data_IF_767206460828
#
_entry.id   IF_767206460828
#
_cell.length_a   1.000
_cell.length_b   1.000
_cell.length_c   1.000
_cell.angle_alpha   90.00
_cell.angle_beta   90.00
_cell.angle_gamma   90.00
#
_symmetry.space_group_name_H-M   'P 1'
#
loop_
_entity.id
_entity.type
_entity.pdbx_description
1 polymer ?
#
# COMPACT_ATOMS: atom_id res chain seq x y z
N UNK A 1 14.14 19.49 16.12
CA UNK A 1 13.92 19.27 14.70
C UNK A 1 14.23 20.88 14.07
N UNK A 2 15.34 21.17 13.17
CA UNK A 2 15.41 22.60 12.71
C UNK A 2 14.20 22.76 11.97
N UNK A 3 14.35 24.11 11.81
CA UNK A 3 12.80 24.83 10.88
C UNK A 3 13.05 25.39 9.46
N UNK A 4 13.48 24.11 8.66
CA UNK A 4 14.26 23.85 7.53
C UNK A 4 12.79 23.68 6.52
N UNK A 5 11.98 23.28 6.96
CA UNK A 5 11.00 22.46 5.67
C UNK A 5 9.89 23.90 5.22
N UNK A 6 9.89 25.01 5.42
CA UNK A 6 9.18 25.99 4.89
C UNK A 6 9.51 27.46 4.10
N UNK A 7 10.58 26.88 3.16
CA UNK A 7 10.94 27.75 2.16
C UNK A 7 11.35 27.93 0.88
N UNK A 8 9.82 27.29 0.56
CA UNK A 8 9.62 26.96 -1.05
C UNK A 8 8.37 26.66 -1.92
N UNK A 9 7.58 27.85 -2.27
CA UNK A 9 6.38 27.36 -2.92
C UNK A 9 5.17 26.89 -1.91
N UNK A 10 4.64 27.32 -1.63
CA UNK A 10 3.39 26.43 -0.69
C UNK A 10 2.32 25.65 -1.85
N UNK A 11 2.77 25.45 -3.40
CA UNK A 11 2.11 25.35 -4.23
C UNK A 11 2.77 23.92 -5.00
N UNK A 12 2.09 22.21 -4.65
CA UNK A 12 2.12 21.06 -5.09
C UNK A 12 2.73 21.29 -6.08
N UNK A 13 3.54 20.47 -6.91
CA UNK A 13 3.95 20.67 -8.28
C UNK A 13 2.59 19.93 -8.99
N UNK A 14 2.55 20.35 -10.65
CA UNK A 14 1.18 19.94 -11.64
C UNK A 14 1.11 18.30 -11.54
N UNK A 15 2.01 18.15 -11.39
CA UNK A 15 2.49 16.25 -11.26
C UNK A 15 1.71 15.56 -9.98
N UNK A 16 1.79 16.53 -8.94
CA UNK A 16 1.59 15.85 -7.44
C UNK A 16 0.15 15.80 -7.84
N UNK A 17 -0.68 17.21 -8.29
CA UNK A 17 -2.30 18.02 -8.23
C UNK A 17 -2.94 16.39 -9.19
N UNK A 18 -1.98 16.35 -10.53
CA UNK A 18 -2.13 15.39 -11.30
C UNK A 18 -2.91 14.01 -10.87
N UNK A 19 -2.01 13.56 -9.59
CA UNK A 19 -2.01 11.84 -8.85
C UNK A 19 -3.54 11.92 -7.98
N UNK A 20 -3.44 13.33 -6.98
CA UNK A 20 -4.64 13.45 -6.38
C UNK A 20 -6.16 13.50 -7.30
N UNK A 21 -5.82 14.07 -8.18
CA UNK A 21 -7.57 14.32 -9.25
C UNK A 21 -7.39 12.64 -9.71
N UNK A 22 -6.63 12.33 -10.61
CA UNK A 22 -6.87 11.21 -11.38
C UNK A 22 -6.72 9.94 -10.95
N UNK A 23 -5.45 9.71 -9.88
CA UNK A 23 -4.79 8.55 -9.55
C UNK A 23 -5.58 7.96 -8.22
N UNK A 24 -6.45 8.66 -7.94
CA UNK A 24 -6.88 8.31 -6.11
C UNK A 24 -6.97 6.55 -6.30
N UNK A 25 -7.28 5.91 -6.64
CA UNK A 25 -7.59 4.84 -7.03
C UNK A 25 -6.43 4.07 -7.97
N UNK A 26 -5.45 2.85 -7.27
CA UNK A 26 -4.51 2.41 -7.40
C UNK A 26 -4.25 1.06 -7.47
N UNK A 27 -5.66 0.29 -7.70
CA UNK A 27 -6.01 -1.03 -6.75
C UNK A 27 -5.60 -2.02 -7.59
N UNK A 28 -6.13 -2.39 -8.96
CA UNK A 28 -6.41 -2.88 -10.56
C UNK A 28 -5.10 -2.66 -10.91
N UNK A 29 -5.17 -3.72 -11.32
CA UNK A 29 -3.86 -4.06 -12.68
C UNK A 29 -3.87 -2.86 -13.92
N UNK A 30 -5.06 -3.18 -14.20
CA UNK A 30 -5.54 -1.80 -14.97
C UNK A 30 -5.41 -0.03 -14.82
N UNK A 31 -5.55 -0.04 -13.38
CA UNK A 31 -5.62 1.33 -12.72
C UNK A 31 -4.03 1.68 -12.47
N UNK A 32 -3.34 0.42 -11.99
CA UNK A 32 -1.41 0.57 -11.83
C UNK A 32 -1.02 0.55 -13.18
N UNK A 33 -1.29 0.00 -14.32
CA UNK A 33 -0.83 0.17 -15.45
C UNK A 33 -0.86 2.04 -15.87
N UNK A 34 -1.77 2.16 -16.06
CA UNK A 34 -2.47 3.82 -16.29
C UNK A 34 -1.63 4.37 -15.55
N UNK A 35 -1.15 4.56 -14.22
CA UNK A 35 -0.40 4.59 -13.11
C UNK A 35 1.21 5.16 -13.75
N UNK A 36 1.41 3.56 -13.74
CA UNK A 36 3.08 3.57 -14.44
C UNK A 36 3.21 4.28 -15.60
N UNK A 37 2.34 4.16 -16.59
CA UNK A 37 2.18 5.18 -18.42
C UNK A 37 1.89 6.76 -17.53
N UNK A 38 1.61 7.10 -16.99
CA UNK A 38 1.45 8.52 -16.46
C UNK A 38 3.05 8.64 -15.38
N UNK A 39 3.40 7.61 -14.83
CA UNK A 39 4.49 8.45 -14.15
C UNK A 39 6.25 8.23 -15.22
N UNK A 40 5.78 7.25 -16.15
CA UNK A 40 6.83 7.08 -17.12
C UNK A 40 6.70 8.34 -18.57
N UNK A 41 5.49 9.00 -18.47
CA UNK A 41 5.24 10.50 -19.32
C UNK A 41 6.14 11.43 -18.92
N UNK A 42 6.02 11.37 -17.20
CA UNK A 42 6.84 12.50 -16.82
C UNK A 42 8.52 12.07 -16.04
N UNK A 43 8.62 10.77 -15.81
CA UNK A 43 9.86 10.49 -15.67
C UNK A 43 10.12 9.62 -16.30
N UNK A 44 11.36 9.65 -18.05
CA UNK A 44 11.70 8.91 -18.94
C UNK A 44 12.70 8.17 -18.17
N UNK A 45 13.58 7.95 -17.40
CA UNK A 45 14.32 6.80 -17.03
C UNK A 45 13.68 6.29 -16.08
N UNK A 46 12.22 6.01 -15.97
CA UNK A 46 11.49 5.18 -14.71
C UNK A 46 11.99 3.70 -15.42
N UNK A 47 12.24 2.70 -14.88
CA UNK A 47 12.03 1.17 -14.98
C UNK A 47 11.19 0.89 -14.25
N UNK A 48 10.44 -0.29 -14.88
CA UNK A 48 9.45 -1.21 -14.41
C UNK A 48 10.19 -2.72 -13.81
N UNK A 49 10.45 -3.02 -12.37
CA UNK A 49 11.04 -4.22 -11.85
C UNK A 49 9.71 -5.54 -11.42
N UNK A 50 9.38 -6.28 -11.98
CA UNK A 50 8.38 -7.27 -11.41
C UNK A 50 9.12 -8.31 -11.04
N UNK A 51 8.26 -8.61 -9.78
CA UNK A 51 8.87 -9.42 -9.14
C UNK A 51 8.96 -10.98 -9.88
N UNK A 52 9.77 -12.14 -9.63
CA UNK A 52 9.68 -13.29 -10.58
C UNK A 52 8.62 -13.94 -11.02
N UNK A 53 7.12 -13.60 -10.09
CA UNK A 53 5.84 -13.83 -10.54
C UNK A 53 5.39 -13.20 -11.49
N UNK A 54 5.73 -12.30 -11.73
CA UNK A 54 5.16 -10.67 -12.72
C UNK A 54 3.57 -10.39 -11.52
N UNK A 55 3.84 -10.78 -10.71
CA UNK A 55 2.97 -10.41 -9.60
C UNK A 55 2.61 -8.70 -9.26
N UNK A 56 3.93 -8.41 -8.85
CA UNK A 56 4.31 -7.15 -8.37
C UNK A 56 5.12 -6.18 -9.67
N UNK A 57 5.01 -5.05 -9.88
CA UNK A 57 5.69 -4.05 -10.42
C UNK A 57 5.92 -2.71 -9.65
N UNK A 58 7.46 -2.88 -9.22
CA UNK A 58 7.68 -1.90 -8.73
C UNK A 58 8.25 -0.52 -9.16
N UNK A 59 8.02 0.24 -9.31
CA UNK A 59 8.55 1.74 -10.54
C UNK A 59 9.80 1.86 -9.40
N UNK A 60 10.72 2.04 -10.61
CA UNK A 60 12.62 2.15 -9.83
C UNK A 60 12.77 3.53 -10.77
N UNK A 61 13.39 4.22 -10.02
CA UNK A 61 13.56 5.68 -10.59
C UNK A 61 15.05 5.98 -10.07
N UNK A 62 16.40 5.69 -10.70
CA UNK A 62 17.86 5.61 -9.99
C UNK A 62 18.16 4.20 -10.02
N UNK A 63 19.23 3.98 -9.61
CA UNK A 63 20.30 2.52 -9.32
C UNK A 63 20.34 2.27 -7.87
N UNK A 64 19.32 1.63 -7.74
CA UNK A 64 19.71 1.26 -6.46
C UNK A 64 20.73 0.50 -5.45
N UNK A 65 21.36 0.09 -6.18
CA UNK A 65 22.91 -0.54 -6.32
C UNK A 65 24.18 0.43 -5.99
N UNK A 66 23.97 1.12 -6.43
CA UNK A 66 25.39 2.64 -6.28
C UNK A 66 24.30 3.64 -5.79
N UNK A 67 23.37 3.71 -5.41
CA UNK A 67 22.91 5.21 -5.12
C UNK A 67 23.02 5.28 -3.23
N UNK A 68 23.83 6.58 -2.91
CA UNK A 68 23.53 6.63 -1.47
C UNK A 68 22.64 6.19 -0.21
N UNK A 69 21.27 6.88 -0.69
CA UNK A 69 20.16 6.12 -0.36
C UNK A 69 19.18 5.73 -1.27
N UNK A 70 18.31 4.70 -1.20
CA UNK A 70 16.98 3.84 -1.48
C UNK A 70 15.70 4.94 -0.74
N UNK A 71 14.92 6.39 -1.33
CA UNK A 71 14.23 6.61 -0.76
C UNK A 71 12.62 5.60 -1.10
N UNK A 72 11.66 4.97 -0.63
CA UNK A 72 10.41 4.40 -0.88
C UNK A 72 8.89 5.06 -0.36
N UNK A 73 7.73 4.20 -1.12
CA UNK A 73 6.65 3.94 -0.65
C UNK A 73 5.54 3.68 -1.88
N UNK A 74 4.57 2.73 -1.18
CA UNK A 74 4.03 1.60 -1.89
C UNK A 74 3.08 2.39 -2.82
N UNK A 75 2.77 2.34 -4.04
CA UNK A 75 1.90 3.43 -5.26
C UNK A 75 0.65 2.81 -5.18
N UNK A 76 0.31 1.57 -4.75
CA UNK A 76 -1.23 0.29 -4.81
C UNK A 76 -1.75 1.24 -3.77
N UNK A 77 -3.09 1.27 -3.97
CA UNK A 77 -4.16 1.45 -2.53
C UNK A 77 -5.41 -0.12 -2.06
N UNK A 78 -5.61 0.73 -0.93
CA UNK A 78 -6.11 -0.43 -0.16
C UNK A 78 -7.79 -0.72 -0.79
N UNK A 79 -8.43 -2.31 0.08
CA UNK A 79 -9.89 -1.92 -0.33
C UNK A 79 -10.21 -0.81 0.77
N UNK A 80 -11.82 -0.92 0.63
CA UNK A 80 -12.36 -0.28 1.56
C UNK A 80 -12.59 -1.19 3.21
N UNK A 81 -11.95 -0.91 4.29
CA UNK A 81 -12.22 -1.16 5.05
C UNK A 81 -13.41 -0.73 6.11
N UNK A 82 -14.07 -1.97 6.49
CA UNK A 82 -15.36 -1.55 7.41
C UNK A 82 -15.07 -0.45 8.83
N UNK A 83 -14.11 -0.89 9.18
CA UNK A 83 -13.20 -0.61 10.32
C UNK A 83 -12.39 0.28 10.26
N UNK A 84 -11.79 1.70 10.78
CA UNK A 84 -10.55 2.45 10.13
C UNK A 84 -9.38 1.78 10.71
N UNK A 85 -8.53 1.53 9.86
CA UNK A 85 -7.08 0.97 10.20
C UNK A 85 -5.78 2.02 11.06
N UNK A 86 -6.18 1.83 12.39
CA UNK A 86 -5.38 2.92 13.10
C UNK A 86 -4.24 1.84 13.53
N UNK A 87 -3.35 1.83 12.64
CA UNK A 87 -1.70 1.47 12.92
C UNK A 87 -0.80 2.48 13.65
N UNK A 88 -0.97 1.99 15.31
CA UNK A 88 0.07 3.05 15.64
C UNK A 88 1.78 2.68 15.57
N UNK A 89 2.84 3.47 15.02
CA UNK A 89 3.90 2.56 14.96
C UNK A 89 4.75 2.88 16.14
N UNK A 90 4.30 3.45 16.81
CA UNK A 90 5.47 3.99 18.33
C UNK A 90 5.37 2.76 19.34
N UNK A 91 3.62 2.13 18.97
CA UNK A 91 2.99 1.19 20.40
C UNK A 91 2.90 -0.07 19.80
N UNK A 92 3.54 -0.95 19.63
CA UNK A 92 3.00 -2.15 19.69
C UNK A 92 2.16 -3.00 20.41
N UNK A 93 2.61 -2.88 21.50
CA UNK A 93 1.08 -3.10 22.19
C UNK A 93 -0.19 -2.61 21.60
N UNK A 94 -0.24 -1.17 21.59
CA UNK A 94 -1.71 -0.79 21.07
C UNK A 94 -1.86 -1.55 19.96
N UNK A 95 -1.19 -1.59 19.23
CA UNK A 95 -1.40 -1.60 17.66
C UNK A 95 -2.02 -3.59 17.86
N UNK A 96 -1.38 -4.33 18.93
CA UNK A 96 -1.36 -5.85 19.01
C UNK A 96 -3.37 -5.72 20.18
N UNK A 97 -3.30 -4.50 20.87
CA UNK A 97 -4.98 -4.71 21.32
C UNK A 97 -5.90 -4.08 20.22
N UNK A 98 -5.38 -3.43 19.10
CA UNK A 98 -6.37 -2.69 18.06
C UNK A 98 -6.75 -4.06 17.42
N UNK A 99 -5.90 -4.90 17.04
CA UNK A 99 -5.75 -6.34 16.26
C UNK A 99 -7.11 -7.04 17.03
N UNK A 100 -7.07 -7.19 18.12
CA UNK A 100 -8.50 -7.84 19.20
C UNK A 100 -9.45 -7.40 18.73
N UNK A 101 -9.48 -5.69 18.99
CA UNK A 101 -10.68 -4.81 18.50
C UNK A 101 -10.86 -5.27 17.29
N UNK A 102 -10.56 -5.44 16.13
CA UNK A 102 -10.80 -6.05 15.09
C UNK A 102 -11.06 -7.54 14.39
N UNK A 103 -10.53 -8.48 15.50
CA UNK A 103 -11.00 -9.65 15.00
C UNK A 103 -12.35 -9.96 16.10
N UNK A 104 -12.63 -9.50 17.19
CA UNK A 104 -13.45 -10.18 18.01
C UNK A 104 -14.86 -9.72 17.25
N UNK A 105 -15.26 -8.59 16.72
CA UNK A 105 -16.68 -8.30 15.48
C UNK A 105 -16.20 -9.03 14.78
N UNK A 106 -15.84 -9.56 14.00
CA UNK A 106 -15.41 -10.47 13.09
C UNK A 106 -16.20 -11.66 13.69
N UNK A 107 -15.50 -12.52 14.67
CA UNK A 107 -15.86 -13.79 15.17
C UNK A 107 -16.75 -13.54 15.62
N UNK A 108 -17.76 -12.44 16.66
CA UNK A 108 -19.28 -12.34 16.57
C UNK A 108 -19.83 -12.52 15.57
N UNK A 109 -20.04 -11.91 14.46
CA UNK A 109 -20.59 -12.25 13.04
C UNK A 109 -20.62 -13.20 12.68
N UNK A 110 -19.08 -13.84 13.13
CA UNK A 110 -19.13 -15.37 12.19
C UNK A 110 -20.19 -15.83 12.94
N UNK A 111 -19.77 -16.28 14.58
CA UNK A 111 -20.57 -16.84 15.25
C UNK A 111 -22.23 -16.80 14.90
N UNK A 112 -23.14 -15.46 15.31
CA UNK A 112 -24.00 -15.46 14.73
C UNK A 112 -24.56 -16.11 13.32
N UNK A 113 -24.03 -15.99 12.31
CA UNK A 113 -24.16 -16.40 11.10
C UNK A 113 -24.17 -17.85 11.00
N UNK A 114 -22.71 -18.52 11.37
CA UNK A 114 -22.89 -19.82 11.97
C UNK A 114 -24.00 -20.50 13.01
N UNK A 115 -24.54 -20.09 13.98
CA UNK A 115 -25.29 -20.48 15.44
C UNK A 115 -26.79 -20.60 14.44
N UNK A 116 -27.23 -19.43 13.43
CA UNK A 116 -28.61 -19.61 12.72
C UNK A 116 -28.40 -20.80 11.36
N UNK A 117 -26.89 -21.19 10.85
CA UNK A 117 -27.12 -22.26 10.13
C UNK A 117 -26.96 -23.06 10.66
N UNK A 118 -26.53 -23.71 12.05
CA UNK A 118 -26.62 -24.62 12.62
C UNK A 118 -28.01 -25.24 12.86
N UNK A 119 -28.46 -23.93 13.41
CA UNK A 119 -30.34 -24.27 13.62
C UNK A 119 -30.76 -24.40 12.46
N UNK A 120 -30.80 -24.20 11.35
CA UNK A 120 -31.56 -24.23 10.24
C UNK A 120 -31.01 -25.77 9.98
N UNK A 121 -30.12 -26.31 9.93
CA UNK A 121 -29.14 -27.34 9.24
C UNK A 121 -29.34 -28.74 10.84
N UNK A 122 -29.97 -28.00 11.78
CA UNK A 122 -29.71 -29.29 13.00
C UNK A 122 -28.76 -29.72 13.53
N UNK A 123 -27.28 -28.87 12.86
CA UNK A 123 -26.06 -29.68 13.16
C UNK A 123 -25.07 -28.80 13.74
N UNK A 124 -24.37 -28.76 14.71
CA UNK A 124 -23.08 -28.15 15.22
C UNK A 124 -22.42 -28.24 14.22
N UNK A 125 -22.00 -28.83 13.45
CA UNK A 125 -20.64 -28.85 12.54
C UNK A 125 -21.23 -27.97 11.55
N UNK A 126 -22.64 -27.46 11.26
CA UNK A 126 -22.61 -26.68 10.21
C UNK A 126 -22.40 -24.89 11.09
N UNK A 127 -22.94 -24.94 12.25
CA UNK A 127 -21.95 -23.78 12.90
C UNK A 127 -20.84 -23.72 12.89
N UNK A 128 -19.98 -24.57 13.21
CA UNK A 128 -18.70 -24.34 12.84
C UNK A 128 -18.12 -23.78 11.54
N UNK A 129 -18.89 -24.56 10.73
CA UNK A 129 -18.49 -24.52 9.13
C UNK A 129 -18.71 -22.92 8.69
N UNK A 130 -20.11 -22.89 9.19
CA UNK A 130 -20.72 -21.23 8.54
C UNK A 130 -19.77 -20.50 9.36
N UNK A 131 -19.41 -20.00 11.22
CA UNK A 131 -18.40 -19.28 11.38
C UNK A 131 -17.39 -18.83 10.70
N UNK A 132 -16.50 -20.28 9.79
CA UNK A 132 -15.22 -20.16 9.58
C UNK A 132 -15.20 -19.07 8.16
N UNK A 133 -16.09 -19.92 7.50
CA UNK A 133 -16.65 -19.37 5.93
C UNK A 133 -16.77 -17.70 6.26
N UNK A 134 -17.79 -17.28 6.57
CA UNK A 134 -17.91 -16.14 7.26
C UNK A 134 -16.57 -15.32 7.53
N UNK A 135 -15.76 -15.72 8.56
CA UNK A 135 -14.13 -15.24 8.99
C UNK A 135 -14.08 -14.88 7.89
N UNK A 136 -13.17 -15.69 6.94
CA UNK A 136 -12.67 -15.64 5.68
C UNK A 136 -13.04 -14.98 4.61
N UNK A 137 -14.62 -15.01 4.61
CA UNK A 137 -15.22 -13.81 3.76
C UNK A 137 -14.60 -12.38 3.96
N UNK A 138 -14.89 -12.46 5.38
CA UNK A 138 -14.54 -10.78 5.63
C UNK A 138 -13.43 -10.45 5.76
N UNK A 139 -12.20 -11.22 5.80
CA UNK A 139 -10.79 -11.41 5.44
C UNK A 139 -10.56 -11.27 4.39
N UNK A 140 -11.31 -12.27 2.87
CA UNK A 140 -11.00 -11.81 1.96
C UNK A 140 -11.16 -10.24 1.54
N UNK A 141 -12.81 -10.10 1.70
CA UNK A 141 -13.16 -8.71 1.59
C UNK A 141 -12.18 -7.29 1.78
N UNK A 142 -11.58 -7.70 2.82
CA UNK A 142 -10.96 -6.37 3.45
C UNK A 142 -9.80 -6.32 2.48
N UNK A 143 -8.68 -7.10 1.81
CA UNK A 143 -7.94 -7.54 1.20
C UNK A 143 -8.65 -6.86 -0.19
N UNK A 144 -9.33 -8.00 -1.10
CA UNK A 144 -9.70 -7.83 -2.25
C UNK A 144 -11.42 -7.17 -2.53
N UNK A 145 -11.68 -6.76 -1.81
CA UNK A 145 -12.98 -5.67 -1.50
C UNK A 145 -13.06 -4.46 -2.25
N UNK A 146 -13.99 -3.80 -2.31
CA UNK A 146 -13.88 -2.07 -3.01
C UNK A 146 -13.38 -1.79 -2.69
N UNK A 147 -12.72 -0.45 -4.16
CA UNK A 147 -11.27 -0.16 -3.70
C UNK A 147 -11.94 0.89 -2.86
N UNK A 148 -10.73 1.72 -2.30
CA UNK A 148 -10.87 2.95 -1.40
C UNK A 148 -10.71 4.24 -1.75
N UNK A 149 -11.28 4.83 -2.26
CA UNK A 149 -11.15 6.41 -2.60
C UNK A 149 -10.31 7.54 -1.67
N UNK A 150 -10.36 6.91 -0.32
CA UNK A 150 -10.06 7.64 0.59
C UNK A 150 -8.45 7.43 0.69
N UNK A 151 -7.27 7.13 0.23
CA UNK A 151 -6.11 6.80 0.41
C UNK A 151 -4.85 7.96 0.03
N UNK A 152 -5.38 8.83 0.62
CA UNK A 152 -4.17 10.16 0.89
C UNK A 152 -3.64 9.91 1.55
N UNK A 153 -3.70 9.56 3.17
CA UNK A 153 -2.46 8.65 4.19
C UNK A 153 -2.11 7.43 3.65
N UNK A 154 -2.89 6.69 3.01
CA UNK A 154 -2.30 5.39 3.21
C UNK A 154 -2.51 5.02 1.69
N UNK A 155 -1.34 5.46 0.29
CA UNK A 155 -0.10 6.18 1.21
C UNK A 155 0.09 6.74 -0.24
N UNK A 156 -1.08 7.73 -0.67
CA UNK A 156 -0.46 8.79 -1.53
C UNK A 156 0.03 9.84 -1.20
N UNK A 157 0.20 10.04 -0.08
CA UNK A 157 0.70 10.89 0.75
C UNK A 157 2.24 10.82 0.15
N UNK A 158 2.61 9.77 0.79
CA UNK A 158 3.98 8.94 -0.09
C UNK A 158 4.79 9.12 -0.70
N UNK A 159 3.73 8.72 -2.07
CA UNK A 159 3.75 8.76 -3.00
C UNK A 159 4.21 10.57 -3.59
N UNK A 160 3.05 11.34 -3.42
CA UNK A 160 3.38 12.99 -3.06
C UNK A 160 4.80 13.33 -3.00
N UNK A 161 4.93 13.07 -1.73
CA UNK A 161 6.00 13.19 -1.13
C UNK A 161 7.62 12.71 -2.06
N UNK A 162 7.66 11.62 -2.49
CA UNK A 162 9.11 11.36 -2.90
C UNK A 162 9.01 11.82 -4.61
N UNK A 163 7.67 12.14 -4.87
CA UNK A 163 7.63 13.20 -6.63
C UNK A 163 8.46 14.43 -6.19
N UNK A 164 7.53 15.31 -4.86
CA UNK A 164 7.90 16.39 -4.98
C UNK A 164 9.51 16.58 -4.12
N UNK A 165 9.83 15.74 -3.94
CA UNK A 165 11.15 15.50 -2.84
C UNK A 165 12.24 15.54 -4.42
N UNK A 166 12.05 14.64 -5.38
CA UNK A 166 12.82 14.60 -6.57
C UNK A 166 12.52 15.99 -7.79
N UNK A 167 11.48 16.49 -7.14
CA UNK A 167 11.13 17.95 -8.10
C UNK A 167 12.33 19.06 -7.47
N UNK A 168 12.03 18.31 -6.22
CA UNK A 168 13.20 19.44 -5.31
C UNK A 168 14.47 19.43 -5.51
N UNK A 169 15.16 18.85 -6.25
CA UNK A 169 16.69 18.44 -6.30
C UNK A 169 17.00 19.07 -7.74
N UNK A 170 18.17 19.04 -7.67
CA UNK A 170 18.69 19.11 -9.07
C UNK A 170 18.74 17.82 -9.84
N UNK A 171 19.19 17.98 -10.82
CA UNK A 171 19.82 16.40 -11.92
C UNK A 171 20.63 15.12 -11.18
N UNK A 172 21.84 16.66 -10.74
CA UNK A 172 23.08 15.43 -10.31
C UNK A 172 23.06 15.34 -8.77
N UNK A 173 22.15 15.78 -8.06
CA UNK A 173 21.89 15.25 -6.68
C UNK A 173 20.87 14.18 -6.83
N UNK A 174 19.74 14.29 -7.63
CA UNK A 174 18.63 13.56 -7.80
C UNK A 174 19.58 12.30 -8.54
N UNK A 175 20.41 11.88 -8.85
CA UNK A 175 21.49 11.12 -9.64
C UNK A 175 21.91 10.04 -8.71
N UNK A 176 22.03 10.83 -7.41
CA UNK A 176 23.02 9.75 -6.18
C UNK A 176 21.88 8.97 -5.54
N UNK A 177 20.46 9.25 -5.97
CA UNK A 177 19.75 8.69 -5.21
C UNK A 177 18.50 7.68 -6.04
N UNK A 178 18.49 6.83 -5.39
CA UNK A 178 17.69 5.82 -5.97
C UNK A 178 15.82 6.19 -5.45
N UNK A 179 14.95 5.91 -6.26
CA UNK A 179 13.15 6.17 -5.84
C UNK A 179 12.46 5.17 -6.28
N UNK A 180 11.63 4.35 -5.20
CA UNK A 180 11.06 2.79 -5.55
C UNK A 180 9.95 3.20 -4.93
N UNK A 181 8.75 3.29 -6.28
CA UNK A 181 7.68 2.85 -5.65
C UNK A 181 7.18 1.62 -5.80
N UNK A 182 6.57 0.94 -4.58
CA UNK A 182 6.37 -0.18 -4.38
C UNK A 182 4.86 -0.70 -4.87
N UNK A 183 4.84 -1.73 -5.14
CA UNK A 183 3.77 -2.70 -5.55
C UNK A 183 2.96 -4.12 -4.67
N UNK A 184 1.65 -3.76 -4.74
CA UNK A 184 0.96 -4.57 -3.90
C UNK A 184 1.27 -4.53 -2.06
N UNK A 185 1.83 -3.59 -2.04
CA UNK A 185 2.16 -3.53 -0.18
C UNK A 185 0.75 -3.78 0.39
N UNK A 186 -0.17 -3.51 0.23
CA UNK A 186 -1.81 -3.72 0.37
C UNK A 186 -2.12 -5.08 0.49
N UNK A 187 -1.25 -6.04 -0.06
CA UNK A 187 -1.53 -7.97 -0.18
C UNK A 187 -0.49 -8.08 0.35
N UNK A 188 0.32 -7.87 1.15
CA UNK A 188 1.46 -8.38 2.19
C UNK A 188 2.54 -8.07 1.72
N UNK A 189 3.23 -7.01 1.47
CA UNK A 189 4.42 -6.38 1.15
C UNK A 189 5.46 -6.88 -0.29
N UNK A 190 4.46 -7.44 -0.67
CA UNK A 190 4.90 -8.09 -2.24
C UNK A 190 6.06 -7.67 -2.76
N UNK A 191 5.43 -6.37 -3.22
CA UNK A 191 6.71 -5.21 -4.05
C UNK A 191 8.07 -5.07 -3.43
N UNK A 192 7.78 -4.84 -2.13
CA UNK A 192 8.70 -4.14 -0.93
C UNK A 192 9.88 -5.65 -0.82
N UNK A 193 9.49 -6.58 -0.35
CA UNK A 193 9.81 -8.05 -0.68
C UNK A 193 10.81 -8.33 -1.24
N UNK A 194 10.34 -8.41 -2.77
CA UNK A 194 10.33 -9.05 -4.09
C UNK A 194 11.99 -7.80 -4.46
N UNK A 195 11.59 -6.86 -3.94
CA UNK A 195 13.11 -5.72 -4.29
C UNK A 195 14.30 -6.04 -3.47
N UNK A 196 13.83 -6.05 -2.03
CA UNK A 196 14.84 -6.37 -0.99
C UNK A 196 15.60 -7.78 -1.06
N UNK A 197 15.16 -8.73 -2.01
CA UNK A 197 15.61 -10.26 -2.41
C UNK A 197 16.29 -10.25 -3.70
N UNK A 198 16.15 -8.77 -4.26
CA UNK A 198 16.96 -8.69 -5.92
C UNK A 198 18.00 -7.69 -5.28
N UNK A 199 17.89 -6.60 -4.40
CA UNK A 199 18.89 -5.94 -4.06
C UNK A 199 19.12 -5.85 -2.82
N UNK A 200 19.41 -7.24 -2.29
CA UNK A 200 20.03 -7.86 -0.72
C UNK A 200 21.08 -6.62 -0.40
N UNK A 201 22.38 -6.24 -0.99
CA UNK A 201 23.53 -6.06 -0.96
C UNK A 201 23.79 -4.49 0.12
N UNK A 202 22.12 -3.65 -1.15
CA UNK A 202 21.58 -2.32 -0.60
C UNK A 202 21.49 -1.91 0.72
N UNK A 203 20.23 -3.19 0.95
CA UNK A 203 18.97 -3.53 1.95
C UNK A 203 19.91 -3.83 3.46
N UNK A 204 21.20 -3.62 3.28
CA UNK A 204 22.09 -3.93 4.68
C UNK A 204 22.00 -3.06 5.85
#
# INVERSE_FOLDING_TARGET
>A
LPPYFLTGSDKMTQISEEILEKFQIRKTRKQKTAFIEFMRAHFPNLRVEEDATGYSRNIVIGNPDTAKAVFGAHYDTCAVMPIPNFIMPKSVLISVLYAFVLVIPMLLIGSVIGGFAGWIFDDSSATALFTLITYWAILFLMILGPANKHTVNDNTSGVITLIELMNSMTEEERAQYCFVFFDNEEKGLFGSSGFAKEHKKVMK
#
